data_IF_805620882888
#
_entry.id   IF_805620882888
#
_cell.length_a   1.000
_cell.length_b   1.000
_cell.length_c   1.000
_cell.angle_alpha   90.00
_cell.angle_beta   90.00
_cell.angle_gamma   90.00
#
_symmetry.space_group_name_H-M   'P 1'
#
loop_
_entity.id
_entity.type
_entity.pdbx_description
1 polymer ?
#
# COMPACT_ATOMS: atom_id res chain seq x y z
N UNK A 1 -17.83 -77.89 -34.58
CA UNK A 1 -17.44 -77.84 -33.46
C UNK A 1 -16.45 -76.48 -33.16
N UNK A 2 -17.33 -75.27 -32.80
CA UNK A 2 -16.95 -74.19 -32.65
C UNK A 2 -16.94 -73.56 -30.78
N UNK A 3 -15.57 -73.22 -30.80
CA UNK A 3 -14.48 -72.79 -29.74
C UNK A 3 -15.26 -71.48 -29.64
N UNK A 4 -15.60 -71.36 -28.33
CA UNK A 4 -16.00 -69.94 -27.44
C UNK A 4 -14.78 -69.86 -26.21
N UNK A 5 -13.73 -68.37 -26.34
CA UNK A 5 -13.37 -68.16 -25.79
C UNK A 5 -13.71 -67.05 -24.94
N UNK A 6 -13.31 -66.34 -23.57
CA UNK A 6 -14.29 -65.34 -23.02
C UNK A 6 -13.24 -64.14 -23.35
N UNK A 7 -13.96 -62.97 -23.48
CA UNK A 7 -13.64 -61.99 -23.42
C UNK A 7 -13.32 -61.09 -21.92
N UNK A 8 -11.92 -61.09 -21.69
CA UNK A 8 -11.82 -60.37 -20.24
C UNK A 8 -11.34 -59.00 -20.31
N UNK A 9 -12.12 -58.34 -20.39
CA UNK A 9 -11.99 -56.53 -19.22
C UNK A 9 -11.19 -56.58 -18.37
N UNK A 10 -10.13 -56.17 -18.23
CA UNK A 10 -9.41 -55.96 -17.22
C UNK A 10 -10.18 -54.09 -17.11
N UNK A 11 -10.99 -54.26 -16.57
CA UNK A 11 -10.89 -52.74 -15.99
C UNK A 11 -10.14 -52.57 -15.13
N UNK A 12 -8.88 -51.51 -15.28
CA UNK A 12 -7.95 -51.10 -14.05
C UNK A 12 -8.62 -49.74 -14.18
N UNK A 13 -8.75 -49.66 -12.36
CA UNK A 13 -9.24 -48.55 -12.19
C UNK A 13 -8.44 -47.41 -11.23
N UNK A 14 -8.08 -46.26 -12.32
CA UNK A 14 -7.36 -45.52 -12.30
C UNK A 14 -7.41 -44.45 -11.05
N UNK A 15 -6.87 -43.96 -10.44
CA UNK A 15 -7.10 -42.32 -9.48
C UNK A 15 -7.22 -43.11 -7.91
N UNK A 16 -6.41 -42.51 -7.23
CA UNK A 16 -6.36 -41.16 -7.09
C UNK A 16 -4.96 -40.69 -5.87
N UNK A 17 -3.71 -40.01 -7.48
CA UNK A 17 -3.04 -38.93 -6.73
C UNK A 17 -3.12 -37.55 -6.34
N UNK A 18 -4.47 -36.81 -6.77
CA UNK A 18 -4.87 -35.36 -6.73
C UNK A 18 -4.95 -35.38 -4.92
N UNK A 19 -5.85 -36.25 -4.70
CA UNK A 19 -6.26 -36.27 -2.81
C UNK A 19 -5.23 -36.29 -2.19
N UNK A 20 -3.97 -37.15 -2.43
CA UNK A 20 -3.10 -37.29 -1.16
C UNK A 20 -2.34 -35.80 -1.38
N UNK A 21 -1.75 -35.26 -2.72
CA UNK A 21 -1.12 -34.14 -3.03
C UNK A 21 -1.62 -32.76 -2.36
N UNK A 22 -2.61 -32.62 -2.77
CA UNK A 22 -3.85 -31.48 -1.78
C UNK A 22 -3.88 -31.62 -0.21
N UNK A 23 -3.61 -32.87 0.33
CA UNK A 23 -3.60 -33.22 2.14
C UNK A 23 -1.71 -32.82 2.40
N UNK A 24 -1.36 -33.13 1.39
CA UNK A 24 0.48 -32.88 1.80
C UNK A 24 0.65 -31.93 2.14
N UNK A 25 -0.38 -30.94 0.57
CA UNK A 25 -0.12 -29.56 0.23
C UNK A 25 -1.00 -28.51 1.48
N UNK A 26 -1.83 -29.18 2.30
CA UNK A 26 -2.40 -28.44 3.28
C UNK A 26 -1.82 -28.48 4.65
N UNK A 27 -0.95 -29.80 4.61
CA UNK A 27 -0.42 -30.19 6.34
C UNK A 27 0.41 -29.05 5.82
N UNK A 28 1.81 -29.12 4.37
CA UNK A 28 3.00 -28.09 4.61
C UNK A 28 2.38 -26.99 4.76
N UNK A 29 1.06 -25.63 4.10
CA UNK A 29 1.09 -24.58 4.51
C UNK A 29 0.53 -24.54 6.18
N UNK A 30 -0.17 -25.64 7.02
CA UNK A 30 -0.66 -25.49 8.19
C UNK A 30 0.95 -25.29 9.08
N UNK A 31 1.73 -25.84 8.48
CA UNK A 31 3.06 -26.06 9.03
C UNK A 31 3.91 -24.54 8.82
N UNK A 32 3.93 -24.28 7.78
CA UNK A 32 4.40 -22.68 7.29
C UNK A 32 3.78 -21.73 8.34
N UNK A 33 2.43 -21.69 8.49
CA UNK A 33 1.39 -21.14 9.08
C UNK A 33 1.95 -20.72 10.77
N UNK A 34 2.09 -21.38 11.22
CA UNK A 34 2.17 -21.99 12.52
C UNK A 34 4.10 -21.45 12.68
N UNK A 35 5.52 -22.06 12.18
CA UNK A 35 6.63 -21.29 11.83
C UNK A 35 6.03 -20.18 11.53
N UNK A 36 5.55 -18.90 10.57
CA UNK A 36 5.44 -17.78 10.88
C UNK A 36 4.69 -17.00 11.99
N UNK A 37 3.39 -17.66 12.81
CA UNK A 37 3.29 -17.37 13.96
C UNK A 37 4.03 -17.09 14.84
N UNK A 38 4.94 -18.17 15.02
CA UNK A 38 5.69 -18.09 16.33
C UNK A 38 6.97 -17.23 16.06
N UNK A 39 7.65 -16.86 15.20
CA UNK A 39 8.53 -15.93 14.40
C UNK A 39 8.22 -14.29 14.46
N UNK A 40 6.64 -14.29 14.17
CA UNK A 40 5.77 -13.17 14.19
C UNK A 40 5.76 -12.36 16.12
N UNK A 41 5.28 -13.45 16.45
CA UNK A 41 5.02 -13.44 18.40
C UNK A 41 6.97 -13.34 18.61
N UNK A 42 7.78 -13.86 17.94
CA UNK A 42 9.57 -13.70 18.90
C UNK A 42 9.64 -12.55 18.59
N UNK A 43 9.38 -11.88 17.14
CA UNK A 43 9.71 -10.49 16.69
C UNK A 43 8.63 -9.16 17.36
N UNK A 44 7.65 -9.37 17.57
CA UNK A 44 6.54 -9.19 18.74
C UNK A 44 7.38 -8.71 19.99
N UNK A 45 7.66 -9.57 20.77
CA UNK A 45 8.59 -9.66 21.99
C UNK A 45 9.72 -8.86 22.19
N UNK A 46 10.49 -8.59 20.84
CA UNK A 46 11.78 -8.09 20.69
C UNK A 46 11.49 -6.33 20.14
N UNK A 47 10.21 -6.40 19.70
CA UNK A 47 10.04 -5.48 19.88
C UNK A 47 10.44 -4.74 18.27
N UNK A 48 10.50 -5.39 17.23
CA UNK A 48 11.06 -5.72 15.81
C UNK A 48 9.47 -5.86 14.81
N UNK A 49 8.33 -4.60 15.35
CA UNK A 49 7.22 -4.71 14.81
C UNK A 49 6.88 -4.71 13.39
N UNK A 50 8.04 -4.16 12.42
CA UNK A 50 8.14 -4.01 11.52
C UNK A 50 8.15 -6.13 10.66
N UNK A 51 9.14 -6.79 11.38
CA UNK A 51 9.11 -8.23 11.03
C UNK A 51 8.20 -8.90 11.72
N UNK A 52 7.44 -8.29 12.60
CA UNK A 52 6.31 -8.99 13.24
C UNK A 52 4.87 -8.97 12.35
N UNK A 53 4.67 -7.67 11.81
CA UNK A 53 3.93 -7.44 10.68
C UNK A 53 3.96 -8.20 9.90
N UNK A 54 4.97 -8.45 9.32
CA UNK A 54 5.04 -9.18 8.35
C UNK A 54 4.93 -10.87 8.37
N UNK A 55 5.33 -11.12 9.66
CA UNK A 55 5.60 -12.32 10.18
C UNK A 55 3.83 -13.14 10.16
N UNK A 56 3.01 -11.88 10.89
CA UNK A 56 1.55 -12.17 11.36
C UNK A 56 1.00 -12.15 10.06
N UNK A 57 1.20 -11.69 8.54
CA UNK A 57 0.19 -11.62 7.52
C UNK A 57 0.67 -12.95 6.99
N UNK A 58 1.66 -12.86 6.77
CA UNK A 58 1.97 -14.50 6.42
C UNK A 58 1.10 -15.69 7.17
N UNK A 59 1.41 -15.64 8.23
CA UNK A 59 0.58 -16.53 9.22
C UNK A 59 -0.77 -16.72 8.68
N UNK A 60 -1.48 -15.33 8.78
CA UNK A 60 -2.68 -15.28 8.43
C UNK A 60 -3.15 -15.84 7.06
N UNK A 61 -2.34 -15.15 5.76
CA UNK A 61 -2.69 -15.18 4.37
C UNK A 61 -2.75 -16.93 5.06
N UNK A 62 -1.76 -17.52 5.19
CA UNK A 62 -1.84 -19.35 4.96
C UNK A 62 -3.10 -19.79 5.89
N UNK A 63 -3.33 -19.46 6.79
CA UNK A 63 -4.55 -20.25 8.15
C UNK A 63 -5.25 -19.92 7.88
N UNK A 64 -5.66 -18.37 7.38
CA UNK A 64 -7.06 -17.14 7.73
C UNK A 64 -6.91 -17.51 9.73
N UNK A 65 -6.47 -17.55 10.68
CA UNK A 65 -6.77 -17.62 12.32
C UNK A 65 -6.92 -16.24 12.20
N UNK A 66 -8.12 -15.69 13.38
CA UNK A 66 -7.90 -14.41 13.54
C UNK A 66 -7.11 -14.14 14.87
N UNK A 67 -6.73 -15.22 15.44
CA UNK A 67 -5.24 -14.63 16.14
C UNK A 67 -3.87 -14.03 15.74
N UNK A 68 -3.70 -14.59 14.02
CA UNK A 68 -2.94 -13.98 13.73
C UNK A 68 -3.12 -12.42 12.73
N UNK A 69 -4.09 -12.30 12.38
CA UNK A 69 -4.97 -11.17 12.14
C UNK A 69 -5.03 -10.09 13.44
N UNK A 70 -5.49 -10.62 14.46
CA UNK A 70 -5.34 -9.66 15.44
C UNK A 70 -3.90 -8.79 15.95
N UNK A 71 -2.85 -10.63 16.19
CA UNK A 71 -1.47 -9.29 15.84
C UNK A 71 -1.14 -8.62 14.75
N UNK A 72 -1.48 -8.84 14.03
CA UNK A 72 -0.83 -7.97 13.01
C UNK A 72 -1.47 -6.70 12.68
N UNK A 73 -2.62 -6.80 13.30
CA UNK A 73 -3.26 -5.26 13.52
C UNK A 73 -2.61 -4.50 14.88
N UNK A 74 -2.38 -5.71 15.50
CA UNK A 74 -1.27 -4.77 16.68
C UNK A 74 -0.08 -3.98 16.41
N UNK A 75 0.62 -4.91 15.66
CA UNK A 75 1.70 -4.92 14.81
C UNK A 75 1.84 -3.36 14.28
N UNK A 76 0.41 -3.26 13.32
CA UNK A 76 0.35 -2.29 12.45
C UNK A 76 0.28 -0.85 12.97
N UNK A 77 -0.51 -1.23 14.28
CA UNK A 77 -0.79 -0.13 15.07
C UNK A 77 0.21 0.31 15.80
N UNK A 78 1.62 -0.59 16.09
CA UNK A 78 2.81 -0.08 16.69
C UNK A 78 4.14 0.56 15.95
N UNK A 79 3.67 0.28 14.70
CA UNK A 79 4.53 0.93 13.15
C UNK A 79 3.87 2.80 12.94
N UNK A 80 2.26 2.66 13.87
CA UNK A 80 1.84 4.15 13.30
C UNK A 80 0.85 4.25 12.38
N UNK A 81 0.74 2.88 11.24
CA UNK A 81 -0.08 2.36 10.13
C UNK A 81 -1.58 1.99 10.82
N UNK A 82 -2.40 3.40 11.24
CA UNK A 82 -3.51 3.21 11.66
C UNK A 82 -4.65 2.68 10.59
N UNK A 83 -4.80 3.42 9.87
CA UNK A 83 -5.29 3.01 8.55
C UNK A 83 -5.88 1.33 8.38
N UNK A 84 -4.02 1.19 8.07
CA UNK A 84 -4.28 -0.55 7.56
C UNK A 84 -4.58 -1.22 9.01
N UNK A 85 -4.01 -1.25 10.47
CA UNK A 85 -5.09 -1.49 11.47
C UNK A 85 -5.87 -1.24 12.10
N UNK A 86 -6.93 -0.45 11.59
CA UNK A 86 -8.11 0.09 11.74
C UNK A 86 -9.10 -1.21 10.56
N UNK A 87 -8.45 -1.09 9.68
CA UNK A 87 -9.01 -2.16 8.60
C UNK A 87 -8.82 -3.57 8.95
N UNK A 88 -8.11 -3.61 9.38
CA UNK A 88 -7.41 -5.26 9.73
C UNK A 88 -8.20 -5.40 11.24
N UNK A 89 -8.21 -4.87 12.31
CA UNK A 89 -9.57 -4.95 12.76
C UNK A 89 -10.74 -4.94 12.40
N UNK A 90 -11.16 -4.04 11.74
CA UNK A 90 -12.47 -4.31 11.08
C UNK A 90 -13.02 -5.27 10.18
N UNK A 91 -11.79 -6.32 9.79
CA UNK A 91 -11.93 -7.39 9.21
C UNK A 91 -12.18 -8.45 10.38
N UNK A 92 -11.02 -8.57 11.40
CA UNK A 92 -11.36 -9.58 12.27
C UNK A 92 -13.02 -9.28 13.43
N UNK A 93 -13.19 -8.20 13.22
CA UNK A 93 -14.63 -8.10 14.14
C UNK A 93 -15.83 -8.91 12.77
N UNK A 94 -15.30 -8.83 11.90
CA UNK A 94 -16.36 -9.67 10.95
C UNK A 94 -15.91 -11.36 10.73
N UNK A 95 -15.38 -11.73 11.70
CA UNK A 95 -15.41 -12.99 12.13
C UNK A 95 -15.74 -13.78 13.22
N UNK A 96 -15.65 -14.62 13.61
CA UNK A 96 -16.76 -15.47 14.44
C UNK A 96 -15.44 -15.59 15.58
N UNK A 97 -15.53 -14.92 16.94
CA UNK A 97 -14.33 -14.75 17.52
C UNK A 97 -15.29 -14.35 19.26
N UNK A 98 -14.36 -14.69 20.24
CA UNK A 98 -14.33 -14.88 21.45
C UNK A 98 -15.33 -12.92 21.45
N UNK A 99 -16.17 -13.15 22.84
CA UNK A 99 -16.26 -12.07 23.49
C UNK A 99 -15.17 -10.94 23.75
N UNK A 100 -14.40 -11.17 24.65
CA UNK A 100 -13.27 -10.71 25.06
C UNK A 100 -12.35 -10.28 23.98
N UNK A 101 -12.25 -11.07 22.71
CA UNK A 101 -11.15 -10.52 21.70
C UNK A 101 -11.91 -9.61 20.80
N UNK A 102 -13.34 -9.83 20.58
CA UNK A 102 -14.17 -8.29 19.98
C UNK A 102 -13.96 -7.25 20.70
N UNK A 103 -14.25 -7.13 22.11
CA UNK A 103 -14.75 -6.29 22.80
C UNK A 103 -12.90 -4.97 22.71
N UNK A 104 -11.53 -6.13 22.92
CA UNK A 104 -10.32 -5.56 22.79
C UNK A 104 -10.40 -5.32 21.24
N UNK A 105 -11.00 -5.82 20.23
CA UNK A 105 -10.52 -5.51 18.98
C UNK A 105 -11.31 -4.50 18.33
N UNK A 106 -12.46 -3.96 18.87
CA UNK A 106 -13.37 -2.78 18.64
C UNK A 106 -12.74 -1.22 19.52
N UNK A 107 -12.04 -1.65 20.53
CA UNK A 107 -11.73 -0.63 21.33
C UNK A 107 -10.02 -0.26 20.45
N UNK A 108 -9.26 -1.16 19.93
CA UNK A 108 -8.06 -0.41 19.41
C UNK A 108 -8.67 -0.23 17.97
N UNK A 109 -9.65 -1.02 17.48
CA UNK A 109 -10.31 -0.27 15.70
C UNK A 109 -10.40 1.43 16.11
N UNK A 110 -10.91 1.53 16.95
CA UNK A 110 -11.70 2.86 17.65
C UNK A 110 -10.42 4.10 17.39
N UNK A 111 -9.58 3.37 18.78
CA UNK A 111 -8.26 4.09 19.02
C UNK A 111 -7.65 4.47 17.97
N UNK A 112 -7.97 3.37 16.61
CA UNK A 112 -7.09 3.40 15.74
C UNK A 112 -7.47 4.43 14.40
N UNK A 113 -8.95 4.74 14.13
CA UNK A 113 -9.52 5.08 13.38
C UNK A 113 -9.80 6.50 13.88
N UNK A 114 -9.34 6.78 15.35
CA UNK A 114 -9.05 8.66 15.74
C UNK A 114 -8.46 9.05 15.16
N UNK A 115 -6.71 7.98 15.15
CA UNK A 115 -5.96 8.50 14.57
C UNK A 115 -5.49 8.73 12.91
N UNK A 116 -6.71 7.77 12.37
CA UNK A 116 -6.38 7.96 10.84
C UNK A 116 -6.76 9.52 10.43
N UNK A 117 -6.21 10.11 9.59
CA UNK A 117 -5.93 11.80 9.48
C UNK A 117 -6.64 11.68 7.82
N UNK A 118 -6.98 12.81 7.37
CA UNK A 118 -7.80 13.38 6.43
C UNK A 118 -7.52 14.13 5.38
N UNK A 119 -7.12 14.26 4.10
CA UNK A 119 -6.88 15.26 3.48
C UNK A 119 -7.71 15.68 2.82
N UNK A 120 -8.35 17.60 2.57
CA UNK A 120 -9.43 17.40 1.81
C UNK A 120 -9.40 18.30 0.72
N UNK A 121 -9.15 17.68 -0.62
CA UNK A 121 -8.70 18.46 -1.74
C UNK A 121 -9.93 19.42 -1.72
N UNK A 122 -9.72 20.42 -2.26
CA UNK A 122 -10.45 21.63 -2.46
C UNK A 122 -10.52 22.19 -3.96
N UNK A 123 -11.81 22.70 -4.29
CA UNK A 123 -11.69 23.42 -5.55
C UNK A 123 -10.97 22.28 -6.85
N UNK A 124 -11.37 20.81 -6.83
CA UNK A 124 -11.66 20.15 -8.30
C UNK A 124 -13.03 20.43 -8.71
N UNK A 125 -12.34 20.36 -10.02
CA UNK A 125 -13.68 20.51 -10.86
C UNK A 125 -14.74 19.29 -10.60
N UNK A 126 -16.17 19.39 -10.68
CA UNK A 126 -17.28 18.00 -9.77
C UNK A 126 -17.25 17.56 -10.87
N UNK A 127 -17.19 17.89 -12.49
CA UNK A 127 -18.09 17.59 -13.71
C UNK A 127 -16.78 16.71 -14.37
N UNK A 128 -15.38 16.85 -14.09
CA UNK A 128 -14.20 15.91 -14.49
C UNK A 128 -13.31 15.43 -13.48
N UNK A 129 -13.19 13.68 -14.09
CA UNK A 129 -12.67 13.10 -13.31
C UNK A 129 -10.73 13.28 -13.43
N UNK A 130 -10.44 12.91 -12.31
CA UNK A 130 -8.90 13.71 -11.87
C UNK A 130 -7.84 12.61 -11.83
N UNK A 131 -6.97 12.50 -12.33
CA UNK A 131 -5.95 11.86 -11.72
C UNK A 131 -5.09 11.94 -10.41
N UNK A 132 -5.61 11.34 -9.31
CA UNK A 132 -5.22 12.11 -8.37
C UNK A 132 -4.10 10.28 -7.95
N UNK A 133 -2.91 10.89 -6.83
CA UNK A 133 -2.34 10.27 -5.94
C UNK A 133 -1.73 11.14 -4.81
N UNK A 134 -2.11 9.97 -3.87
CA UNK A 134 -1.28 10.04 -2.13
C UNK A 134 0.22 9.28 -2.30
N UNK A 135 1.28 9.64 -2.14
CA UNK A 135 2.22 9.04 -1.52
C UNK A 135 2.80 8.31 -2.84
N UNK A 136 2.51 9.03 -4.02
CA UNK A 136 2.53 7.82 -5.32
C UNK A 136 1.32 6.74 -5.52
N UNK A 137 0.38 6.42 -4.35
CA UNK A 137 -0.14 5.38 -4.42
C UNK A 137 -1.76 6.30 -5.55
N UNK A 138 -2.22 5.26 -6.25
CA UNK A 138 -3.30 5.86 -7.00
C UNK A 138 -4.61 6.05 -6.14
N UNK A 139 -5.29 7.06 -6.26
CA UNK A 139 -6.44 6.92 -5.62
C UNK A 139 -7.55 7.55 -6.50
N UNK A 140 -8.57 7.00 -6.17
CA UNK A 140 -10.16 7.23 -7.17
C UNK A 140 -10.42 8.06 -7.00
N UNK A 141 -10.96 8.85 -8.35
CA UNK A 141 -11.78 10.48 -8.00
C UNK A 141 -13.45 9.96 -8.38
N UNK A 142 -13.95 9.75 -7.43
CA UNK A 142 -15.33 9.35 -7.48
C UNK A 142 -16.50 10.34 -8.16
N UNK A 143 -15.71 11.79 -7.90
CA UNK A 143 -16.23 13.00 -8.33
C UNK A 143 -16.90 13.53 -7.11
N UNK A 144 -16.60 12.81 -5.93
CA UNK A 144 -17.79 13.45 -4.34
C UNK A 144 -16.38 14.53 -4.59
N UNK A 145 -17.24 15.83 -3.48
CA UNK A 145 -16.18 17.29 -2.94
C UNK A 145 -16.87 17.55 -2.19
N UNK A 146 -15.86 18.22 -1.05
CA UNK A 146 -14.12 17.97 -1.44
C UNK A 146 -14.05 16.35 -1.83
N UNK A 147 -12.81 16.02 -2.51
CA UNK A 147 -12.47 14.35 -2.35
C UNK A 147 -11.44 14.39 -1.29
N UNK A 148 -12.00 13.52 -0.49
CA UNK A 148 -11.51 12.74 0.85
C UNK A 148 -10.80 12.25 0.51
N UNK A 149 -9.47 11.89 1.05
CA UNK A 149 -8.43 11.07 1.08
C UNK A 149 -7.67 10.75 2.47
N UNK A 150 -8.03 9.35 2.73
CA UNK A 150 -7.15 9.15 4.09
C UNK A 150 -6.18 8.79 4.14
N UNK A 151 -5.35 8.85 5.00
CA UNK A 151 -3.92 9.22 5.60
C UNK A 151 -3.54 8.55 6.69
N UNK A 152 -2.02 8.12 6.85
CA UNK A 152 -1.77 8.40 8.73
C UNK A 152 -1.08 9.46 8.82
N UNK A 153 -0.29 9.48 9.93
CA UNK A 153 0.28 10.87 10.58
C UNK A 153 1.28 11.46 9.55
N UNK A 154 2.17 12.15 9.51
CA UNK A 154 3.22 12.30 8.95
C UNK A 154 3.24 13.15 7.59
N UNK A 155 4.33 13.07 7.11
CA UNK A 155 4.64 13.64 5.77
C UNK A 155 4.13 13.42 5.04
N UNK A 156 2.99 13.61 4.18
CA UNK A 156 2.44 13.52 2.87
C UNK A 156 2.87 14.26 1.56
N UNK A 157 2.74 13.44 0.21
CA UNK A 157 2.55 13.98 -0.88
C UNK A 157 1.28 13.86 -1.62
N UNK A 158 0.70 14.94 -2.63
CA UNK A 158 -0.26 14.36 -3.00
C UNK A 158 -0.28 15.04 -4.71
N UNK A 159 -0.29 14.81 -5.78
CA UNK A 159 -0.17 14.90 -6.91
C UNK A 159 -1.60 14.94 -7.58
N UNK A 160 -1.66 16.02 -8.47
CA UNK A 160 -3.19 16.15 -9.17
C UNK A 160 -2.99 16.28 -10.68
N UNK A 161 -3.41 15.37 -11.05
CA UNK A 161 -3.77 15.37 -13.30
C UNK A 161 -4.44 15.39 -13.84
N UNK A 162 -4.60 16.69 -14.83
CA UNK A 162 -5.47 16.99 -15.17
C UNK A 162 -5.25 17.08 -17.07
N UNK A 163 -6.38 16.59 -18.12
CA UNK A 163 -5.60 16.41 -19.21
C UNK A 163 -5.76 18.55 -19.46
N UNK A 164 -5.01 18.71 -20.42
CA UNK A 164 -4.39 20.60 -20.50
C UNK A 164 -4.25 21.20 -19.28
N UNK A 165 -3.86 20.71 -17.93
CA UNK A 165 -3.46 21.35 -17.03
C UNK A 165 -2.06 21.04 -16.39
N UNK A 166 -1.36 21.86 -16.10
CA UNK A 166 -0.23 21.50 -15.59
C UNK A 166 -0.51 20.53 -14.08
N UNK A 167 0.65 19.69 -13.99
CA UNK A 167 0.08 18.76 -13.09
C UNK A 167 0.54 19.77 -11.33
N UNK A 168 -0.75 19.31 -10.69
CA UNK A 168 -0.36 20.01 -9.19
C UNK A 168 -0.05 19.00 -8.18
N UNK A 169 1.06 19.95 -7.35
CA UNK A 169 1.58 18.81 -6.49
C UNK A 169 1.63 19.43 -4.93
N UNK A 170 1.77 18.42 -3.65
CA UNK A 170 1.17 19.60 -2.33
C UNK A 170 2.16 18.32 -1.90
N UNK A 171 2.72 18.85 -0.48
CA UNK A 171 3.53 18.28 0.30
C UNK A 171 2.69 18.65 1.53
N UNK A 172 2.82 18.32 2.52
CA UNK A 172 2.42 18.62 4.01
C UNK A 172 2.53 17.62 5.26
N UNK A 173 2.09 18.45 6.63
CA UNK A 173 2.76 17.26 7.87
C UNK A 173 0.86 17.32 8.10
N UNK A 174 0.70 16.25 8.22
CA UNK A 174 -0.55 15.95 8.55
C UNK A 174 -0.58 15.46 10.10
N UNK A 175 -1.25 15.74 10.89
CA UNK A 175 -1.42 15.35 12.26
C UNK A 175 -2.24 13.78 12.61
N UNK A 176 -1.92 13.60 13.62
CA UNK A 176 -3.43 12.03 13.94
C UNK A 176 -4.51 12.61 14.21
N UNK A 177 -5.59 11.63 13.42
CA UNK A 177 -7.07 11.73 13.57
C UNK A 177 -6.78 13.73 13.20
N UNK A 178 -6.50 14.53 12.42
CA UNK A 178 -6.49 15.84 11.67
C UNK A 178 -7.26 16.12 10.65
N UNK A 179 -7.66 17.13 10.10
CA UNK A 179 -8.10 16.98 8.94
C UNK A 179 -7.70 18.34 8.00
N UNK A 180 -6.77 18.20 6.52
CA UNK A 180 -5.98 19.02 6.09
C UNK A 180 -6.67 19.64 4.78
N UNK A 181 -7.25 20.93 4.68
CA UNK A 181 -7.25 21.35 3.47
C UNK A 181 -6.38 21.38 2.52
N UNK A 182 -6.26 21.16 1.45
CA UNK A 182 -5.58 21.25 0.21
C UNK A 182 -6.22 21.84 -1.01
N UNK A 183 -6.41 23.03 -1.25
CA UNK A 183 -6.84 23.97 -2.11
C UNK A 183 -5.96 23.59 -3.25
N UNK A 184 -6.57 22.55 -4.55
CA UNK A 184 -5.71 22.52 -5.59
C UNK A 184 -6.19 23.54 -6.61
N UNK A 185 -4.90 24.74 -7.11
CA UNK A 185 -5.22 25.16 -8.21
C UNK A 185 -4.10 24.86 -9.11
N UNK A 186 -5.10 24.36 -10.68
CA UNK A 186 -4.80 23.77 -11.90
C UNK A 186 -4.35 24.80 -12.41
N UNK A 187 -3.37 25.20 -13.14
CA UNK A 187 -2.90 25.99 -14.56
C UNK A 187 -3.03 25.54 -15.59
N UNK A 188 -3.54 25.80 -16.34
CA UNK A 188 -4.22 25.34 -17.87
C UNK A 188 -2.86 25.79 -18.51
N UNK A 189 -2.67 24.79 -19.29
CA UNK A 189 -0.92 24.13 -20.08
C UNK A 189 -1.70 25.53 -21.32
N UNK A 190 -0.67 26.24 -21.64
CA UNK A 190 -0.85 27.16 -23.16
C UNK A 190 -0.92 26.51 -24.87
N UNK A 191 -2.20 26.79 -24.91
CA UNK A 191 -2.05 25.80 -26.47
C UNK A 191 -0.90 26.36 -26.96
N UNK A 192 0.11 25.31 -27.55
CA UNK A 192 0.82 25.43 -28.40
C UNK A 192 -0.02 25.13 -29.35
N UNK A 193 0.13 26.60 -30.41
CA UNK A 193 -0.51 26.39 -31.85
C UNK A 193 0.54 25.92 -32.31
N UNK A 194 0.23 24.68 -32.70
CA UNK A 194 1.29 23.84 -33.57
C UNK A 194 0.71 24.52 -34.89
N UNK A 195 1.68 25.37 -35.96
CA UNK A 195 1.63 25.38 -36.90
C UNK A 195 1.56 24.69 -37.91
N UNK A 196 0.39 23.79 -38.47
CA UNK A 196 0.44 22.46 -38.97
C UNK A 196 1.01 22.67 -40.48
N UNK A 197 2.13 22.41 -40.26
CA UNK A 197 2.30 22.47 -41.94
C UNK A 197 1.86 20.89 -42.13
N UNK A 198 1.32 20.96 -42.99
CA UNK A 198 0.81 19.68 -43.57
C UNK A 198 1.96 18.31 -43.95
N UNK A 199 2.07 17.51 -43.04
CA UNK A 199 2.51 16.07 -44.28
C UNK A 199 1.55 15.28 -43.23
N UNK A 200 0.51 14.36 -44.10
CA UNK A 200 -0.55 13.69 -43.46
C UNK A 200 0.19 12.20 -43.17
N UNK A 201 0.08 11.72 -42.03
CA UNK A 201 -0.28 10.48 -41.94
C UNK A 201 -0.93 10.00 -40.52
N UNK A 202 -2.04 9.47 -41.00
CA UNK A 202 -2.32 8.64 -40.20
C UNK A 202 -2.44 8.20 -38.32
N UNK A 203 -3.17 8.78 -37.66
CA UNK A 203 -3.52 8.20 -36.28
C UNK A 203 -3.22 7.07 -35.62
N UNK A 204 -2.68 7.24 -34.17
CA UNK A 204 -3.20 6.39 -33.37
C UNK A 204 -2.78 7.35 -32.01
N UNK A 205 -4.61 6.95 -30.56
CA UNK A 205 -4.50 7.60 -29.72
C UNK A 205 -3.23 7.36 -28.36
N UNK A 206 -2.50 7.99 -28.39
CA UNK A 206 -1.51 8.02 -27.15
C UNK A 206 -1.62 7.82 -25.96
N UNK A 207 -3.17 8.00 -25.89
CA UNK A 207 -4.13 7.97 -24.36
C UNK A 207 -4.62 6.61 -23.89
N UNK A 208 -3.81 5.32 -24.45
CA UNK A 208 -4.33 3.99 -24.19
C UNK A 208 -2.98 2.89 -23.62
N UNK A 209 -1.54 3.79 -23.50
CA UNK A 209 -0.60 2.85 -23.39
C UNK A 209 -0.48 2.87 -22.40
N UNK A 210 0.01 2.05 -21.28
CA UNK A 210 0.72 1.86 -20.43
C UNK A 210 1.81 2.62 -20.28
N UNK A 211 2.93 2.90 -20.85
CA UNK A 211 4.09 3.66 -21.26
C UNK A 211 3.67 5.17 -20.94
N UNK A 212 2.49 5.74 -21.13
CA UNK A 212 2.56 7.21 -20.78
C UNK A 212 2.26 7.29 -18.73
N UNK A 213 2.31 6.17 -18.25
CA UNK A 213 2.10 6.49 -16.75
C UNK A 213 3.83 6.47 -16.39
N UNK A 214 4.27 5.16 -17.24
CA UNK A 214 5.92 5.36 -16.79
C UNK A 214 6.87 6.57 -16.83
N UNK A 215 6.47 7.64 -18.00
CA UNK A 215 6.92 8.82 -18.10
C UNK A 215 7.05 9.91 -17.32
N UNK A 216 5.34 9.55 -16.63
CA UNK A 216 4.95 10.63 -15.71
C UNK A 216 5.67 10.07 -14.43
N UNK A 217 5.47 9.25 -14.04
CA UNK A 217 6.47 8.35 -13.14
C UNK A 217 8.43 8.66 -13.01
N UNK A 218 8.83 8.74 -14.02
CA UNK A 218 9.62 9.24 -14.38
C UNK A 218 10.96 10.92 -14.03
N UNK A 219 9.28 11.36 -14.27
CA UNK A 219 9.52 12.93 -14.12
C UNK A 219 9.53 13.46 -12.81
N UNK A 220 8.74 12.90 -11.99
CA UNK A 220 8.29 12.54 -9.93
C UNK A 220 9.42 12.42 -9.75
N UNK A 221 10.28 10.95 -9.66
CA UNK A 221 11.19 10.53 -9.78
C UNK A 221 12.38 11.60 -9.66
N UNK A 222 12.51 12.64 -10.69
CA UNK A 222 13.27 12.97 -10.85
C UNK A 222 13.63 14.49 -9.66
N UNK A 223 11.95 14.50 -9.38
CA UNK A 223 11.64 16.19 -8.40
C UNK A 223 11.95 15.16 -7.44
N UNK A 224 11.65 13.97 -6.41
CA UNK A 224 11.93 13.53 -5.84
C UNK A 224 13.71 13.07 -5.23
N UNK A 225 14.11 12.65 -6.84
CA UNK A 225 15.75 12.23 -6.47
C UNK A 225 16.65 13.55 -6.50
N UNK A 226 15.95 15.11 -6.58
CA UNK A 226 16.74 15.95 -5.70
C UNK A 226 16.61 16.14 -4.77
N UNK A 227 15.52 15.44 -3.90
CA UNK A 227 15.66 15.69 -2.37
C UNK A 227 16.19 14.54 -1.52
N UNK A 228 16.87 13.51 -2.23
CA UNK A 228 17.58 12.40 -2.22
C UNK A 228 19.23 13.27 -2.00
N UNK A 229 19.64 14.13 -3.23
CA UNK A 229 21.04 14.84 -3.35
C UNK A 229 21.36 15.58 -1.75
N UNK A 230 19.93 16.56 -1.81
CA UNK A 230 20.09 17.59 -0.50
C UNK A 230 20.11 17.15 0.80
N UNK A 231 20.50 16.05 1.45
CA UNK A 231 20.79 15.52 2.88
C UNK A 231 21.94 14.41 3.47
N UNK A 232 23.02 14.76 2.22
CA UNK A 232 24.18 14.05 2.58
C UNK A 232 25.31 15.10 2.24
N UNK A 233 25.08 16.42 2.39
CA UNK A 233 26.26 17.16 2.74
C UNK A 233 25.70 18.30 3.90
N UNK A 234 26.05 17.48 5.26
CA UNK A 234 26.37 18.09 6.62
C UNK A 234 26.72 17.32 7.54
N UNK A 235 27.89 16.80 7.01
CA UNK A 235 28.89 16.42 8.34
C UNK A 235 30.35 16.71 7.92
N UNK A 236 30.37 17.76 7.37
CA UNK A 236 31.82 18.98 7.08
C UNK A 236 32.06 19.94 8.19
N UNK A 237 31.84 20.39 9.50
CA UNK A 237 32.29 20.95 10.07
C UNK A 237 32.58 20.65 11.70
N UNK A 238 33.45 19.44 11.91
CA UNK A 238 34.27 19.30 12.77
C UNK A 238 35.85 19.95 12.08
N UNK A 239 35.94 21.18 12.64
CA UNK A 239 37.27 21.28 12.76
C UNK A 239 37.96 21.72 13.90
N UNK A 240 39.09 21.14 14.42
CA UNK A 240 39.60 21.19 15.99
C UNK A 240 39.98 22.50 15.70
N UNK A 241 39.59 23.28 16.78
CA UNK A 241 39.70 24.39 17.48
C UNK A 241 40.99 24.18 18.10
N UNK A 242 42.40 24.22 17.60
CA UNK A 242 43.78 24.37 18.22
C UNK A 242 43.70 25.51 18.88
N UNK A 243 44.36 24.96 20.17
CA UNK A 243 45.50 25.79 20.96
C UNK A 243 44.85 26.73 21.54
N UNK A 244 44.38 26.97 22.61
CA UNK A 244 44.77 28.01 24.09
C UNK A 244 45.48 27.53 24.76
N UNK A 245 46.84 27.94 25.29
CA UNK A 245 47.85 27.73 25.96
C UNK A 245 47.47 28.76 27.43
N UNK A 246 46.94 28.34 28.41
CA UNK A 246 47.15 29.39 29.88
C UNK A 246 48.31 28.34 30.22
N UNK A 247 49.35 29.72 30.46
CA UNK A 247 50.27 29.64 31.76
C UNK A 247 49.86 30.49 33.13
N UNK A 248 49.98 29.76 33.96
CA UNK A 248 50.31 29.83 35.43
C UNK A 248 49.42 28.52 36.29
#
# INVERSE_FOLDING_TARGET
>A
MRRWLPLVCVLVTGLPTEAAAQAADVADEATEAREAFARGSEAAAEERWADSERWFRRAYELSGVSSALFNQAVALRALGRHREARDAFRQLLGQDIDSAVRNTARDLMEQSAARVATLRLQDLDPDTAHGVQLDGDPREDDRSRPLVLETDEGRHSVLVVRSGFEPFTWTGQVAAGGSTDVPVALESLPEQRVVVRETAREGTSVFEEPAFWIVVGAVVALAAAGIVTGVLFDQAQLQPMSGVRIEL
#
